data_IF_598007781307
#
_entry.id   IF_598007781307
#
_cell.length_a   1.000
_cell.length_b   1.000
_cell.length_c   1.000
_cell.angle_alpha   90.00
_cell.angle_beta   90.00
_cell.angle_gamma   90.00
#
_symmetry.space_group_name_H-M   'P 1'
#
loop_
_entity.id
_entity.type
_entity.pdbx_description
1 polymer ?
#
# COMPACT_ATOMS: atom_id res chain seq x y z
N UNK A 1 -27.81 -44.55 -6.96
CA UNK A 1 -28.41 -44.08 -7.64
C UNK A 1 -28.00 -43.05 -8.63
N UNK A 2 -27.06 -42.66 -9.08
CA UNK A 2 -26.34 -41.39 -9.31
C UNK A 2 -26.97 -40.42 -10.34
N UNK A 3 -27.20 -39.32 -9.31
CA UNK A 3 -27.47 -38.22 -9.87
C UNK A 3 -26.42 -37.47 -10.68
N UNK A 4 -25.80 -37.46 -12.01
CA UNK A 4 -24.99 -37.08 -12.95
C UNK A 4 -25.95 -35.51 -13.33
N UNK A 5 -25.80 -34.26 -12.80
CA UNK A 5 -26.22 -33.77 -13.10
C UNK A 5 -24.78 -33.11 -14.90
N UNK A 6 -25.75 -32.97 -15.75
CA UNK A 6 -24.74 -33.04 -17.24
C UNK A 6 -24.71 -31.26 -16.91
N UNK A 7 -23.03 -30.78 -16.64
CA UNK A 7 -22.83 -29.79 -16.65
C UNK A 7 -22.76 -29.96 -18.83
N UNK A 8 -23.77 -28.69 -19.33
CA UNK A 8 -23.43 -28.31 -20.55
C UNK A 8 -22.30 -27.86 -20.95
N UNK A 9 -21.77 -28.64 -22.07
CA UNK A 9 -20.48 -28.58 -22.47
C UNK A 9 -19.84 -27.44 -22.99
N UNK A 10 -21.02 -26.25 -22.94
CA UNK A 10 -20.73 -24.89 -23.29
C UNK A 10 -19.89 -23.99 -21.70
N UNK A 11 -20.13 -24.52 -20.68
CA UNK A 11 -19.12 -23.34 -19.42
C UNK A 11 -18.11 -24.29 -19.12
N UNK A 12 -17.47 -25.46 -20.13
CA UNK A 12 -16.38 -26.22 -19.61
C UNK A 12 -15.94 -25.56 -20.48
N UNK A 13 -16.11 -25.04 -22.32
CA UNK A 13 -15.28 -24.97 -23.46
C UNK A 13 -14.92 -23.33 -22.94
N UNK A 14 -15.51 -22.74 -22.25
CA UNK A 14 -15.32 -20.61 -22.03
C UNK A 14 -14.12 -20.74 -21.14
N UNK A 15 -13.80 -21.35 -20.57
CA UNK A 15 -12.61 -21.30 -19.72
C UNK A 15 -11.26 -22.29 -19.85
N UNK A 16 -10.85 -22.39 -20.25
CA UNK A 16 -10.23 -24.11 -20.59
C UNK A 16 -8.93 -23.61 -20.07
N UNK A 17 -8.59 -22.68 -19.23
CA UNK A 17 -7.15 -22.32 -19.30
C UNK A 17 -6.77 -21.59 -17.46
N UNK A 18 -8.12 -20.93 -16.93
CA UNK A 18 -8.46 -20.30 -15.85
C UNK A 18 -7.57 -20.64 -14.28
N UNK A 19 -7.30 -22.19 -14.23
CA UNK A 19 -7.02 -22.62 -13.28
C UNK A 19 -5.31 -22.26 -13.50
N UNK A 20 -4.95 -22.99 -14.82
CA UNK A 20 -3.44 -22.66 -15.05
C UNK A 20 -3.11 -20.97 -15.03
N UNK A 21 -3.92 -20.22 -15.30
CA UNK A 21 -4.07 -18.24 -15.29
C UNK A 21 -3.14 -18.13 -13.63
N UNK A 22 -4.31 -19.03 -12.78
CA UNK A 22 -4.61 -18.06 -11.10
C UNK A 22 -2.73 -18.60 -10.61
N UNK A 23 -2.95 -20.40 -11.04
CA UNK A 23 -1.67 -20.96 -10.47
C UNK A 23 0.03 -20.25 -10.78
N UNK A 24 -0.18 -19.77 -12.06
CA UNK A 24 0.75 -19.11 -12.68
C UNK A 24 0.98 -17.53 -12.26
N UNK A 25 0.15 -17.25 -11.67
CA UNK A 25 0.32 -15.80 -10.75
C UNK A 25 0.78 -15.89 -9.34
N UNK A 26 0.45 -17.00 -8.76
CA UNK A 26 0.24 -17.34 -7.23
C UNK A 26 1.65 -17.73 -7.66
N UNK A 27 2.46 -18.54 -8.32
CA UNK A 27 4.13 -18.81 -8.41
C UNK A 27 4.82 -17.35 -8.94
N UNK A 28 3.90 -16.60 -9.85
CA UNK A 28 4.59 -15.47 -9.73
C UNK A 28 5.25 -14.75 -8.86
N UNK A 29 3.73 -14.13 -7.80
CA UNK A 29 3.58 -14.00 -6.46
C UNK A 29 5.11 -14.32 -5.28
N UNK A 30 4.73 -15.72 -5.33
CA UNK A 30 5.64 -16.52 -4.37
C UNK A 30 7.13 -16.13 -4.74
N UNK A 31 7.79 -15.86 -6.15
CA UNK A 31 8.91 -15.54 -6.32
C UNK A 31 8.86 -14.30 -5.80
N UNK A 32 8.07 -12.71 -6.31
CA UNK A 32 8.49 -11.76 -5.47
C UNK A 32 8.14 -11.71 -3.65
N UNK A 33 8.18 -12.49 -3.49
CA UNK A 33 7.92 -12.50 -1.54
C UNK A 33 9.35 -12.20 -1.56
N UNK A 34 9.91 -11.39 -0.36
CA UNK A 34 10.80 -10.92 0.10
C UNK A 34 11.84 -11.49 0.83
N UNK A 35 11.38 -13.00 1.12
CA UNK A 35 12.27 -14.52 1.86
C UNK A 35 12.48 -15.33 0.72
N UNK A 36 11.68 -14.62 -0.45
CA UNK A 36 12.43 -15.75 -2.10
C UNK A 36 13.65 -15.42 -2.37
N UNK A 37 14.67 -16.55 -2.19
CA UNK A 37 16.12 -16.33 -2.76
C UNK A 37 15.98 -16.08 -4.21
N UNK A 38 16.85 -15.27 -4.68
CA UNK A 38 17.23 -15.45 -6.22
C UNK A 38 17.72 -15.98 -6.70
N UNK A 39 16.86 -16.35 -7.71
CA UNK A 39 17.16 -17.20 -9.04
C UNK A 39 18.08 -16.67 -10.13
N UNK A 40 19.60 -17.19 -10.62
CA UNK A 40 20.54 -16.75 -11.36
C UNK A 40 19.72 -16.32 -12.53
N UNK A 41 19.80 -15.30 -13.22
CA UNK A 41 19.55 -15.13 -14.65
C UNK A 41 20.11 -15.82 -15.59
N UNK A 42 19.41 -16.45 -16.35
CA UNK A 42 19.77 -17.75 -17.18
C UNK A 42 20.96 -17.17 -18.54
N UNK A 43 20.42 -16.03 -18.66
CA UNK A 43 20.77 -15.01 -19.77
C UNK A 43 22.18 -14.25 -19.87
N UNK A 44 22.68 -14.12 -18.42
CA UNK A 44 23.78 -13.27 -18.03
C UNK A 44 25.47 -13.84 -17.40
N UNK A 45 26.19 -13.65 -17.91
CA UNK A 45 27.41 -14.52 -17.48
C UNK A 45 27.81 -13.43 -16.32
N UNK A 46 28.62 -14.73 -15.77
CA UNK A 46 29.01 -14.30 -14.11
C UNK A 46 29.82 -12.66 -13.75
N UNK A 47 30.55 -12.29 -15.13
CA UNK A 47 31.37 -10.85 -14.74
C UNK A 47 29.86 -9.85 -14.63
N UNK A 48 28.88 -9.67 -15.88
CA UNK A 48 27.81 -8.76 -15.73
C UNK A 48 26.92 -9.02 -14.64
N UNK A 49 26.92 -10.37 -14.34
CA UNK A 49 26.17 -10.29 -12.65
C UNK A 49 26.64 -9.60 -11.86
N UNK A 50 28.00 -9.45 -11.82
CA UNK A 50 29.06 -9.13 -10.36
C UNK A 50 29.01 -7.85 -10.60
N UNK A 51 28.97 -7.24 -11.49
CA UNK A 51 29.04 -5.46 -12.00
C UNK A 51 27.96 -4.51 -11.72
N UNK A 52 28.30 -3.82 -10.81
CA UNK A 52 27.20 -3.07 -10.27
C UNK A 52 26.43 -2.08 -10.97
N UNK A 53 27.66 -1.89 -12.23
CA UNK A 53 27.61 -0.56 -13.12
C UNK A 53 26.32 -1.13 -14.26
N UNK A 54 27.05 -2.66 -14.57
CA UNK A 54 26.14 -3.31 -15.60
C UNK A 54 24.61 -3.60 -14.85
N UNK A 55 24.44 -3.91 -13.66
CA UNK A 55 22.94 -3.91 -13.01
C UNK A 55 22.44 -3.07 -12.96
N UNK A 56 23.20 -1.91 -13.31
CA UNK A 56 22.09 -0.40 -12.92
C UNK A 56 21.96 0.61 -13.94
N UNK A 57 22.94 0.40 -14.72
CA UNK A 57 22.67 1.62 -15.79
C UNK A 57 22.42 0.70 -17.32
N UNK A 58 22.53 -1.10 -17.41
CA UNK A 58 22.05 -1.59 -18.42
C UNK A 58 20.85 -2.46 -18.02
N UNK A 59 21.26 -3.18 -17.30
CA UNK A 59 20.30 -4.52 -16.85
C UNK A 59 18.91 -3.60 -16.57
N UNK A 60 18.59 -3.03 -14.95
CA UNK A 60 17.41 -2.45 -14.56
C UNK A 60 16.78 -1.36 -15.62
N UNK A 61 17.06 -0.50 -16.23
CA UNK A 61 16.38 0.52 -17.21
C UNK A 61 15.78 -0.75 -18.66
N UNK A 62 16.26 -1.58 -18.67
CA UNK A 62 15.35 -2.65 -19.93
C UNK A 62 14.69 -3.28 -18.79
N UNK A 63 15.18 -3.93 -17.80
CA UNK A 63 14.36 -4.81 -16.89
C UNK A 63 12.71 -4.02 -16.39
N UNK A 64 13.11 -2.81 -16.44
CA UNK A 64 11.94 -2.18 -15.83
C UNK A 64 10.91 -1.76 -17.22
N UNK A 65 11.69 -1.06 -18.18
CA UNK A 65 10.92 -1.17 -19.57
C UNK A 65 9.68 -2.03 -19.49
N UNK A 66 10.32 -3.10 -19.63
CA UNK A 66 9.78 -4.83 -20.04
C UNK A 66 8.74 -5.05 -19.31
N UNK A 67 9.26 -4.82 -17.55
CA UNK A 67 7.80 -4.98 -16.98
C UNK A 67 6.61 -3.67 -17.14
N UNK A 68 7.57 -2.35 -17.36
CA UNK A 68 6.21 -1.71 -17.93
C UNK A 68 5.43 -1.88 -18.77
N UNK A 69 6.06 -2.60 -19.99
CA UNK A 69 5.23 -2.97 -21.50
C UNK A 69 4.15 -3.87 -20.82
N UNK A 70 4.69 -5.53 -20.08
CA UNK A 70 3.85 -6.51 -19.77
C UNK A 70 2.70 -5.93 -19.21
N UNK A 71 2.84 -5.18 -17.80
CA UNK A 71 2.09 -4.76 -17.23
C UNK A 71 0.94 -3.94 -17.75
N UNK A 72 1.17 -3.00 -18.64
CA UNK A 72 0.49 -2.31 -19.67
C UNK A 72 -0.32 -2.97 -20.35
N UNK A 73 -0.24 -4.17 -20.90
CA UNK A 73 -0.79 -5.11 -21.88
C UNK A 73 -1.74 -5.82 -20.67
N UNK A 74 -1.62 -6.27 -19.76
CA UNK A 74 -2.11 -7.22 -18.75
C UNK A 74 -3.00 -6.19 -18.40
N UNK A 75 -2.76 -4.83 -18.12
CA UNK A 75 -4.15 -3.96 -17.73
C UNK A 75 -5.04 -3.86 -18.24
N UNK A 76 -4.92 -4.10 -20.04
CA UNK A 76 -5.73 -3.93 -21.27
C UNK A 76 -6.55 -4.95 -21.06
N UNK A 77 -5.81 -6.41 -21.08
CA UNK A 77 -6.09 -7.10 -21.15
C UNK A 77 -7.24 -7.72 -20.09
N UNK A 78 -7.13 -6.97 -18.75
CA UNK A 78 -7.75 -7.00 -17.73
C UNK A 78 -8.79 -6.33 -17.85
N UNK A 79 -9.55 -4.86 -18.56
CA UNK A 79 -10.35 -4.20 -18.83
C UNK A 79 -11.61 -5.23 -18.96
N UNK A 80 -13.04 -4.88 -18.22
CA UNK A 80 -14.15 -5.73 -17.99
C UNK A 80 -15.00 -6.28 -19.44
N UNK A 81 -14.77 -5.38 -20.19
CA UNK A 81 -15.50 -4.72 -21.57
C UNK A 81 -14.71 -5.97 -22.66
N UNK A 82 -13.28 -5.94 -22.31
CA UNK A 82 -12.89 -6.50 -23.53
C UNK A 82 -12.57 -8.13 -22.80
N UNK A 83 -12.46 -8.59 -21.54
CA UNK A 83 -12.23 -9.93 -21.20
C UNK A 83 -13.91 -10.64 -21.24
N UNK A 84 -15.12 -9.61 -21.83
CA UNK A 84 -16.70 -10.00 -21.97
C UNK A 84 -17.11 -10.23 -23.30
N UNK A 85 -15.92 -9.18 -24.01
CA UNK A 85 -16.08 -9.58 -25.58
C UNK A 85 -15.17 -10.86 -26.22
N UNK A 86 -14.05 -11.09 -25.61
CA UNK A 86 -13.25 -11.63 -26.35
C UNK A 86 -12.17 -12.90 -25.15
N UNK A 87 -13.15 -13.82 -24.05
CA UNK A 87 -12.67 -14.12 -22.86
C UNK A 87 -11.31 -15.15 -23.39
N UNK A 88 -10.95 -16.07 -24.11
CA UNK A 88 -10.43 -17.26 -24.73
C UNK A 88 -9.47 -16.43 -25.23
N UNK A 89 -9.03 -15.40 -26.15
CA UNK A 89 -8.59 -15.09 -26.84
C UNK A 89 -7.49 -13.90 -25.76
N UNK A 90 -7.97 -13.27 -24.56
CA UNK A 90 -7.78 -12.61 -23.36
C UNK A 90 -6.91 -13.28 -22.37
N UNK A 91 -7.56 -14.94 -22.10
CA UNK A 91 -6.77 -15.66 -21.07
C UNK A 91 -5.94 -15.93 -21.99
N UNK A 92 -5.16 -16.49 -22.70
CA UNK A 92 -4.44 -17.07 -23.97
C UNK A 92 -3.47 -16.12 -23.52
N UNK A 93 -3.72 -14.73 -23.84
CA UNK A 93 -3.12 -13.30 -23.82
C UNK A 93 -2.57 -13.51 -22.85
N UNK A 94 -3.37 -13.76 -21.82
CA UNK A 94 -2.67 -13.17 -20.02
C UNK A 94 -1.61 -14.72 -20.03
N UNK A 95 -1.58 -16.22 -20.36
CA UNK A 95 -0.74 -17.35 -20.05
C UNK A 95 0.66 -16.98 -20.95
N UNK A 96 0.39 -16.25 -22.19
CA UNK A 96 1.66 -15.82 -23.06
C UNK A 96 2.46 -14.62 -22.20
N UNK A 97 1.82 -13.69 -21.33
CA UNK A 97 2.64 -13.07 -20.70
C UNK A 97 3.57 -13.24 -19.69
N UNK A 98 2.27 -14.41 -18.57
CA UNK A 98 3.08 -15.04 -17.77
C UNK A 98 4.42 -15.50 -18.10
N UNK A 99 4.88 -16.45 -19.16
CA UNK A 99 6.54 -16.20 -18.89
C UNK A 99 7.42 -15.30 -18.86
N UNK A 100 6.82 -13.87 -19.80
CA UNK A 100 7.63 -13.20 -19.81
C UNK A 100 7.95 -11.85 -18.44
N UNK A 101 6.66 -12.08 -17.67
CA UNK A 101 6.77 -11.66 -16.57
C UNK A 101 7.65 -12.62 -15.34
N UNK A 102 7.55 -14.08 -15.52
CA UNK A 102 8.50 -14.58 -15.05
C UNK A 102 9.65 -14.51 -15.17
N UNK A 103 10.62 -14.37 -16.42
CA UNK A 103 11.94 -13.99 -16.88
C UNK A 103 12.15 -12.52 -15.95
N UNK A 104 11.56 -11.45 -16.01
CA UNK A 104 11.61 -10.16 -15.83
C UNK A 104 11.86 -10.11 -14.47
N UNK A 105 10.62 -10.95 -13.32
CA UNK A 105 10.84 -10.82 -12.24
C UNK A 105 11.99 -11.60 -11.27
N UNK A 106 12.65 -12.46 -12.22
CA UNK A 106 13.58 -13.02 -11.90
C UNK A 106 15.16 -12.52 -12.23
N UNK A 107 15.14 -11.92 -13.03
CA UNK A 107 16.00 -10.53 -13.33
C UNK A 107 16.16 -9.37 -12.48
N UNK A 108 14.22 -8.86 -11.91
CA UNK A 108 14.28 -7.88 -10.80
C UNK A 108 15.00 -8.24 -9.53
N UNK A 109 14.76 -9.71 -9.23
CA UNK A 109 14.64 -10.31 -8.07
C UNK A 109 16.18 -10.24 -7.83
N UNK A 110 17.12 -10.58 -8.95
CA UNK A 110 18.57 -10.97 -8.89
C UNK A 110 19.07 -9.16 -8.43
N UNK A 111 18.44 -8.13 -9.39
CA UNK A 111 18.93 -7.19 -9.03
C UNK A 111 18.59 -6.61 -7.91
N UNK A 112 17.55 -6.81 -6.77
CA UNK A 112 17.23 -6.82 -5.44
C UNK A 112 18.15 -7.33 -4.44
N UNK A 113 18.71 -8.63 -4.12
CA UNK A 113 19.45 -9.34 -3.65
C UNK A 113 21.20 -8.91 -4.09
N UNK A 114 21.56 -8.85 -4.88
CA UNK A 114 22.89 -8.62 -5.18
C UNK A 114 23.25 -6.67 -5.58
N UNK A 115 22.17 -6.03 -5.13
CA UNK A 115 22.42 -4.38 -5.51
C UNK A 115 22.89 -4.14 -3.95
N UNK A 116 24.15 -3.13 -4.02
CA UNK A 116 24.72 -2.87 -2.74
C UNK A 116 23.81 -1.67 -2.15
N UNK A 117 23.18 -0.59 -2.52
CA UNK A 117 22.75 0.45 -2.47
C UNK A 117 21.30 0.28 -1.93
N UNK A 118 21.07 0.43 -0.52
CA UNK A 118 20.08 0.25 0.11
C UNK A 118 18.20 1.42 -0.18
N UNK A 119 18.54 2.21 -1.11
CA UNK A 119 17.41 3.13 -1.51
C UNK A 119 16.60 3.04 -2.41
N UNK A 120 17.38 2.22 -3.43
CA UNK A 120 16.93 1.78 -4.73
C UNK A 120 16.93 0.48 -4.23
N UNK A 121 17.48 -0.56 -3.79
CA UNK A 121 16.94 -1.53 -3.34
C UNK A 121 15.61 -1.21 -2.35
N UNK A 122 15.44 -0.65 -1.90
CA UNK A 122 13.57 -0.51 -1.73
C UNK A 122 12.63 -0.19 -2.09
N UNK A 123 12.89 0.44 -3.79
CA UNK A 123 12.57 1.11 -4.73
C UNK A 123 11.70 0.05 -5.78
N UNK A 124 12.95 -0.96 -5.96
CA UNK A 124 12.61 -2.29 -6.45
C UNK A 124 11.84 -2.86 -5.88
N UNK A 125 12.18 -3.04 -4.67
CA UNK A 125 11.48 -3.94 -3.52
C UNK A 125 9.71 -3.67 -3.47
N UNK A 126 9.19 -2.27 -3.58
CA UNK A 126 8.14 -1.43 -4.06
C UNK A 126 7.73 -2.31 -4.98
N UNK A 127 7.97 -2.05 -6.51
CA UNK A 127 7.97 -2.00 -7.71
C UNK A 127 7.78 -3.68 -7.51
N UNK A 128 8.53 -4.78 -6.87
CA UNK A 128 8.35 -6.09 -6.43
C UNK A 128 6.84 -6.33 -5.94
N UNK A 129 6.53 -5.23 -4.67
CA UNK A 129 5.42 -5.71 -3.87
C UNK A 129 4.25 -5.18 -4.93
N UNK A 130 4.43 -4.06 -5.49
CA UNK A 130 2.87 -3.65 -6.37
C UNK A 130 2.55 -4.27 -7.32
N UNK A 131 3.45 -5.04 -7.98
CA UNK A 131 3.18 -6.15 -9.16
C UNK A 131 3.26 -7.58 -8.00
N UNK A 132 3.25 -7.88 -7.11
CA UNK A 132 2.42 -9.14 -6.70
C UNK A 132 1.48 -8.79 -6.01
N UNK A 133 1.08 -7.45 -5.52
CA UNK A 133 -0.51 -7.05 -5.48
C UNK A 133 -1.39 -7.00 -6.26
N UNK A 134 -0.59 -6.42 -7.63
CA UNK A 134 -1.67 -6.47 -9.02
C UNK A 134 -1.83 -7.94 -9.40
N UNK A 135 -1.29 -9.32 -9.61
CA UNK A 135 -1.01 -10.52 -9.50
C UNK A 135 -2.21 -10.77 -8.42
N UNK A 136 -2.42 -10.41 -7.32
CA UNK A 136 -3.33 -10.99 -6.36
C UNK A 136 -4.67 -10.58 -6.92
N UNK A 137 -5.13 -9.64 -7.08
CA UNK A 137 -6.22 -9.27 -7.47
C UNK A 137 -6.81 -9.89 -8.71
N UNK A 138 -5.71 -10.00 -9.21
CA UNK A 138 -6.04 -10.79 -11.05
C UNK A 138 -6.58 -11.85 -10.28
N UNK A 139 -5.75 -12.98 -9.61
CA UNK A 139 -6.62 -13.80 -9.23
C UNK A 139 -7.57 -13.91 -8.49
N UNK A 140 -7.91 -12.76 -7.53
CA UNK A 140 -9.01 -13.01 -7.12
C UNK A 140 -10.47 -12.88 -8.26
N UNK A 141 -9.75 -11.79 -9.52
CA UNK A 141 -10.92 -11.89 -10.06
C UNK A 141 -11.60 -12.97 -11.12
N UNK A 142 -10.06 -13.52 -11.31
CA UNK A 142 -10.29 -14.74 -12.05
C UNK A 142 -11.27 -16.23 -11.38
N UNK A 143 -10.99 -16.54 -10.18
CA UNK A 143 -11.87 -16.94 -9.25
C UNK A 143 -12.78 -16.59 -8.80
N UNK A 144 -13.21 -15.20 -9.08
CA UNK A 144 -14.92 -15.02 -8.39
C UNK A 144 -15.28 -15.21 -9.84
N UNK A 145 -14.72 -15.02 -10.84
CA UNK A 145 -15.68 -14.91 -12.58
C UNK A 145 -16.10 -16.56 -12.84
N UNK A 146 -14.80 -17.47 -12.43
CA UNK A 146 -15.16 -19.07 -12.31
C UNK A 146 -16.45 -19.64 -11.31
N UNK A 147 -16.62 -18.87 -10.22
CA UNK A 147 -17.53 -19.25 -9.75
C UNK A 147 -19.50 -18.69 -10.11
N UNK A 148 -19.17 -17.65 -10.98
CA UNK A 148 -20.92 -17.14 -11.73
C UNK A 148 -21.22 -18.28 -12.81
N UNK A 149 -21.58 -19.21 -12.73
CA UNK A 149 -21.74 -19.65 -13.71
C UNK A 149 -23.77 -21.23 -13.19
N UNK A 150 -23.69 -20.13 -12.37
CA UNK A 150 -24.98 -20.13 -11.60
C UNK A 150 -25.54 -18.69 -11.74
N UNK A 151 -27.03 -19.02 -12.04
CA UNK A 151 -27.83 -17.73 -12.32
C UNK A 151 -27.46 -16.68 -11.32
N UNK A 152 -27.57 -15.44 -11.01
CA UNK A 152 -27.16 -14.31 -9.62
C UNK A 152 -28.26 -13.99 -9.21
N UNK A 153 -28.57 -14.71 -7.72
CA UNK A 153 -29.41 -14.13 -6.88
C UNK A 153 -28.64 -12.58 -6.76
N UNK A 154 -29.64 -11.57 -6.74
CA UNK A 154 -29.39 -10.10 -7.13
C UNK A 154 -28.40 -9.69 -6.23
N UNK A 155 -27.72 -8.61 -6.60
CA UNK A 155 -27.44 -7.15 -5.83
C UNK A 155 -26.02 -6.86 -5.47
N UNK A 156 -25.19 -7.90 -4.73
CA UNK A 156 -23.83 -7.38 -4.14
C UNK A 156 -23.06 -7.98 -5.10
N UNK A 157 -22.52 -8.70 -6.21
CA UNK A 157 -21.84 -9.63 -7.16
C UNK A 157 -21.05 -8.41 -7.98
N UNK A 158 -21.88 -8.03 -8.27
CA UNK A 158 -21.27 -7.18 -9.90
C UNK A 158 -20.63 -6.06 -8.93
N UNK A 159 -21.60 -5.07 -8.35
CA UNK A 159 -20.07 -3.87 -7.79
C UNK A 159 -19.18 -4.07 -7.41
N UNK A 160 -19.08 -5.12 -6.73
CA UNK A 160 -17.36 -5.83 -5.83
C UNK A 160 -16.51 -6.59 -7.60
N UNK A 161 -16.93 -7.02 -7.81
CA UNK A 161 -16.17 -7.10 -9.88
C UNK A 161 -15.81 -6.06 -9.79
N UNK A 162 -16.24 -4.97 -10.39
CA UNK A 162 -16.25 -4.09 -11.17
C UNK A 162 -15.04 -3.02 -10.07
N UNK A 163 -15.32 -3.13 -9.00
CA UNK A 163 -14.47 -2.44 -7.67
C UNK A 163 -12.89 -3.32 -8.14
N UNK A 164 -12.90 -4.16 -7.70
CA UNK A 164 -11.31 -5.02 -7.81
C UNK A 164 -10.56 -4.97 -8.79
N UNK A 165 -11.64 -4.76 -10.38
CA UNK A 165 -10.50 -4.77 -11.21
C UNK A 165 -10.28 -3.40 -11.37
N UNK A 166 -10.78 -2.43 -10.96
CA UNK A 166 -10.89 -0.55 -11.04
C UNK A 166 -9.32 -0.75 -9.60
N UNK A 167 -9.66 -1.54 -8.67
CA UNK A 167 -8.01 -1.40 -7.88
C UNK A 167 -6.73 -1.77 -8.44
N UNK A 168 -6.77 -3.13 -9.32
CA UNK A 168 -6.14 -3.84 -9.97
C UNK A 168 -5.84 -2.84 -11.22
N UNK A 169 -6.81 -2.38 -11.92
CA UNK A 169 -6.13 -1.07 -12.77
C UNK A 169 -5.13 -0.10 -12.78
N UNK A 170 -5.89 0.74 -10.98
CA UNK A 170 -5.61 1.86 -10.36
C UNK A 170 -3.64 1.56 -9.91
N UNK A 171 -3.73 0.19 -9.04
CA UNK A 171 -2.44 -0.28 -9.05
C UNK A 171 -1.35 -0.08 -10.20
N UNK A 172 -1.90 -0.83 -11.34
CA UNK A 172 -1.04 -1.33 -12.43
C UNK A 172 -0.65 0.05 -13.30
N UNK A 173 -1.73 1.05 -13.20
CA UNK A 173 -1.29 2.39 -13.93
C UNK A 173 -0.56 3.06 -12.94
N UNK A 174 -0.56 2.95 -11.22
CA UNK A 174 0.03 3.81 -10.54
C UNK A 174 1.41 3.17 -10.90
N UNK A 175 1.58 1.74 -10.55
CA UNK A 175 3.01 1.81 -11.71
C UNK A 175 3.96 1.81 -12.61
N UNK A 176 3.06 1.50 -13.72
CA UNK A 176 3.59 2.59 -14.94
C UNK A 176 3.68 3.78 -14.68
N UNK A 177 2.97 4.83 -14.50
CA UNK A 177 3.79 5.94 -13.81
C UNK A 177 5.08 6.75 -13.16
N UNK A 178 4.97 5.72 -12.18
CA UNK A 178 6.47 5.28 -11.12
C UNK A 178 7.47 5.33 -12.60
N UNK A 179 7.03 4.52 -13.58
CA UNK A 179 8.47 4.54 -14.38
C UNK A 179 8.67 5.02 -15.69
N UNK A 180 7.90 6.23 -15.59
CA UNK A 180 8.01 7.24 -16.00
C UNK A 180 8.48 8.72 -15.02
N UNK A 181 8.41 8.90 -13.80
CA UNK A 181 8.92 9.56 -13.30
C UNK A 181 10.18 10.18 -12.61
N UNK A 182 10.22 11.54 -12.40
CA UNK A 182 11.54 12.31 -12.08
C UNK A 182 11.88 11.90 -10.29
N UNK A 183 12.88 12.09 -10.02
CA UNK A 183 13.17 11.68 -8.06
C UNK A 183 12.09 12.83 -7.33
N UNK A 184 11.82 13.53 -7.83
CA UNK A 184 11.04 14.71 -6.96
C UNK A 184 9.58 14.17 -7.12
N UNK A 185 9.20 13.30 -7.66
CA UNK A 185 7.47 12.75 -7.87
C UNK A 185 7.91 11.27 -6.83
N UNK A 186 8.75 10.61 -6.25
CA UNK A 186 9.01 9.45 -6.02
C UNK A 186 8.19 9.56 -4.37
N UNK A 187 9.00 10.63 -3.75
CA UNK A 187 8.19 11.02 -2.34
C UNK A 187 6.95 11.09 -1.76
N UNK A 188 6.53 12.15 -3.48
CA UNK A 188 4.99 12.17 -3.07
C UNK A 188 3.63 11.05 -3.61
N UNK A 189 4.95 10.20 -4.64
CA UNK A 189 4.03 8.86 -4.72
C UNK A 189 4.29 7.91 -3.88
N UNK A 190 5.40 7.64 -3.01
CA UNK A 190 5.11 6.79 -1.97
C UNK A 190 4.49 7.21 -1.06
N UNK A 191 4.43 8.57 -0.64
CA UNK A 191 2.92 9.24 0.07
C UNK A 191 1.44 8.97 -0.17
N UNK A 192 1.08 9.23 -1.45
CA UNK A 192 -0.22 8.96 -2.26
C UNK A 192 -0.64 7.43 -1.53
N UNK A 193 0.27 6.39 -2.04
CA UNK A 193 -0.66 5.41 -1.51
C UNK A 193 -0.66 5.31 -0.15
N UNK A 194 0.25 5.05 0.41
CA UNK A 194 0.21 5.43 2.18
C UNK A 194 -1.00 5.99 2.64
N UNK A 195 -0.93 7.41 2.46
CA UNK A 195 -1.85 8.42 2.48
C UNK A 195 -3.29 7.79 2.28
N UNK A 196 -3.24 7.11 1.09
CA UNK A 196 -4.65 6.58 0.86
C UNK A 196 -5.34 5.24 1.69
N UNK A 197 -4.39 4.67 1.82
CA UNK A 197 -4.48 3.69 3.21
C UNK A 197 -4.95 3.77 4.17
N UNK A 198 -4.43 5.14 4.72
CA UNK A 198 -4.42 5.89 6.05
C UNK A 198 -5.98 6.35 6.06
N UNK A 199 -6.19 7.02 4.90
CA UNK A 199 -7.46 7.52 4.84
C UNK A 199 -8.54 6.21 4.58
N UNK A 200 -8.35 4.96 4.32
CA UNK A 200 -9.34 3.97 3.92
C UNK A 200 -9.46 3.41 6.05
N UNK A 201 -8.40 3.42 6.47
CA UNK A 201 -8.19 2.99 7.78
C UNK A 201 -9.18 4.56 8.78
N UNK A 202 -8.81 5.06 8.20
CA UNK A 202 -10.15 6.46 9.12
C UNK A 202 -11.04 6.04 8.74
N UNK A 203 -11.26 6.08 7.88
CA UNK A 203 -13.21 5.45 7.78
C UNK A 203 -13.87 4.41 8.24
N UNK A 204 -12.56 3.08 8.24
CA UNK A 204 -13.20 2.23 9.12
C UNK A 204 -13.08 2.72 10.57
N UNK A 205 -12.35 3.48 10.77
CA UNK A 205 -12.42 3.26 12.59
C UNK A 205 -13.76 4.52 13.05
N UNK A 206 -13.79 5.68 12.15
CA UNK A 206 -15.03 6.28 12.08
C UNK A 206 -16.13 5.16 11.90
N UNK A 207 -16.05 4.54 11.28
CA UNK A 207 -17.79 3.49 11.20
C UNK A 207 -17.55 2.25 12.38
N UNK A 208 -16.30 1.90 12.99
CA UNK A 208 -16.48 1.14 13.96
C UNK A 208 -16.74 1.83 15.20
N UNK A 209 -17.03 3.61 15.29
CA UNK A 209 -17.16 4.43 16.72
C UNK A 209 -18.24 5.07 16.85
N UNK A 210 -18.84 5.30 14.96
CA UNK A 210 -19.97 5.80 15.11
C UNK A 210 -20.74 4.68 14.83
N UNK A 211 -22.36 5.20 15.44
CA UNK A 211 -23.76 4.43 15.10
C UNK A 211 -24.16 5.03 14.13
N UNK A 212 -24.19 6.35 13.36
CA UNK A 212 -25.11 6.97 12.81
C UNK A 212 -24.25 6.87 10.98
N UNK A 213 -22.88 6.76 11.27
CA UNK A 213 -21.94 6.30 9.91
C UNK A 213 -22.44 4.75 9.47
N UNK A 214 -22.99 4.91 8.21
CA UNK A 214 -23.64 3.31 7.81
C UNK A 214 -22.26 2.97 7.02
N UNK A 215 -22.27 1.51 7.46
CA UNK A 215 -20.92 0.92 6.53
C UNK A 215 -20.89 1.00 4.81
N UNK A 216 -20.21 1.55 4.15
CA UNK A 216 -20.64 1.31 2.47
C UNK A 216 -19.70 -0.42 2.79
N UNK A 217 -20.44 -0.59 1.59
CA UNK A 217 -20.27 -2.34 1.27
C UNK A 217 -18.68 -2.91 1.15
N UNK A 218 -18.07 -2.20 1.46
CA UNK A 218 -16.22 -2.40 2.10
C UNK A 218 -15.74 -2.07 2.98
N UNK A 219 -16.19 -2.40 4.19
CA UNK A 219 -15.50 -2.32 5.42
C UNK A 219 -14.77 -3.84 6.16
N UNK A 220 -13.78 -4.10 6.13
CA UNK A 220 -13.72 -5.56 6.44
C UNK A 220 -14.22 -6.56 7.71
N UNK A 221 -15.04 -5.28 8.48
CA UNK A 221 -15.69 -5.60 9.38
C UNK A 221 -17.06 -5.68 9.55
N UNK A 222 -17.79 -6.04 8.41
CA UNK A 222 -19.28 -5.27 8.20
C UNK A 222 -20.45 -5.75 9.59
N UNK A 223 -19.71 -6.40 10.81
CA UNK A 223 -20.59 -6.92 11.99
C UNK A 223 -20.01 -6.53 13.12
N UNK A 224 -19.24 -6.12 13.60
CA UNK A 224 -18.38 -5.78 14.76
C UNK A 224 -18.35 -3.92 14.99
N UNK A 225 -19.21 -3.41 15.32
CA UNK A 225 -19.12 -2.12 16.27
C UNK A 225 -18.28 -2.94 17.17
N UNK A 226 -17.26 -1.43 17.92
CA UNK A 226 -16.64 -1.41 19.42
C UNK A 226 -18.04 -1.22 20.37
N UNK A 227 -17.88 -2.25 21.42
CA UNK A 227 -18.16 -2.37 22.27
C UNK A 227 -18.07 -1.66 23.91
N UNK A 228 -16.54 -2.01 23.75
CA UNK A 228 -16.29 -1.23 25.20
C UNK A 228 -15.86 0.06 24.88
N UNK A 229 -16.39 0.92 26.10
CA UNK A 229 -16.11 2.12 26.06
C UNK A 229 -14.41 2.76 26.44
N UNK A 230 -13.80 1.79 26.95
CA UNK A 230 -12.09 2.48 26.83
C UNK A 230 -11.37 2.25 25.39
N UNK A 231 -11.94 1.24 24.56
CA UNK A 231 -11.66 0.89 23.12
C UNK A 231 -12.08 1.73 22.40
N UNK A 232 -13.48 2.60 22.35
CA UNK A 232 -14.73 3.67 21.89
C UNK A 232 -13.51 4.93 22.35
N UNK A 233 -13.14 5.13 23.17
CA UNK A 233 -12.39 6.45 23.61
C UNK A 233 -10.96 6.55 22.86
N UNK A 234 -10.70 5.59 23.23
CA UNK A 234 -8.95 5.24 22.64
C UNK A 234 -9.12 5.51 20.91
N UNK A 235 -10.20 4.93 20.40
CA UNK A 235 -10.33 5.06 19.06
C UNK A 235 -10.50 6.17 18.04
N UNK A 236 -11.51 7.19 19.03
CA UNK A 236 -11.80 8.47 18.80
C UNK A 236 -10.33 9.11 18.98
N UNK A 237 -9.48 9.29 19.97
CA UNK A 237 -7.93 9.78 20.23
C UNK A 237 -7.08 9.21 19.09
N UNK A 238 -7.21 7.84 18.78
CA UNK A 238 -6.45 7.61 17.62
C UNK A 238 -6.88 8.11 16.12
N UNK A 239 -8.13 8.48 16.17
CA UNK A 239 -8.70 9.17 15.00
C UNK A 239 -8.01 10.41 14.98
N UNK A 240 -7.96 11.41 16.19
CA UNK A 240 -7.51 12.80 15.82
C UNK A 240 -5.94 12.25 15.95
N UNK A 241 -5.27 11.72 16.23
CA UNK A 241 -3.51 11.86 15.72
C UNK A 241 -3.39 10.97 14.17
N UNK A 242 -4.64 10.30 13.51
CA UNK A 242 -4.36 9.92 12.40
C UNK A 242 -4.56 10.98 11.35
N UNK A 243 -5.56 11.55 11.80
CA UNK A 243 -6.16 12.99 11.11
C UNK A 243 -4.44 14.43 11.14
N UNK A 244 -4.08 14.78 12.21
CA UNK A 244 -2.88 15.14 12.63
C UNK A 244 -1.64 14.88 11.59
N UNK A 245 -1.69 13.23 11.47
CA UNK A 245 -0.59 12.54 10.52
C UNK A 245 -0.65 12.39 8.96
N UNK A 246 -2.08 12.57 8.63
CA UNK A 246 -2.59 12.96 7.44
C UNK A 246 -2.48 14.74 7.00
N UNK A 247 -2.50 15.11 7.60
CA UNK A 247 -2.15 16.78 7.78
C UNK A 247 -1.10 17.14 7.77
N UNK A 248 0.10 16.67 8.22
CA UNK A 248 1.32 16.64 7.83
C UNK A 248 1.72 16.01 6.37
N UNK A 249 1.54 15.15 6.07
CA UNK A 249 1.76 14.47 4.51
C UNK A 249 1.15 15.43 3.37
N UNK A 250 -0.82 16.19 3.57
CA UNK A 250 -0.64 16.64 2.81
C UNK A 250 -0.22 18.24 2.70
N UNK A 251 0.37 18.56 3.85
CA UNK A 251 1.05 19.97 3.88
C UNK A 251 2.36 19.52 3.12
N UNK A 252 3.03 18.72 3.00
CA UNK A 252 3.83 19.00 2.33
C UNK A 252 3.52 18.04 0.77
N UNK A 253 2.67 17.95 0.32
CA UNK A 253 1.87 16.93 -1.29
C UNK A 253 2.08 18.62 -2.22
N UNK A 254 1.83 18.34 -3.60
CA UNK A 254 1.77 19.38 -4.39
C UNK A 254 0.54 20.01 -3.89
N UNK A 255 -0.36 19.90 -3.30
CA UNK A 255 -1.77 20.68 -2.71
C UNK A 255 -1.22 21.62 -1.71
N UNK A 256 -0.15 21.23 -1.14
CA UNK A 256 0.63 22.36 0.01
C UNK A 256 1.27 23.03 -0.41
N UNK A 257 2.50 22.65 -0.05
CA UNK A 257 4.01 23.73 -0.22
C UNK A 257 4.53 23.22 -1.22
N UNK A 258 4.56 22.23 -2.08
CA UNK A 258 5.03 22.12 -3.35
C UNK A 258 3.86 22.86 -4.75
N UNK A 259 3.66 23.58 -4.15
CA UNK A 259 2.89 24.19 -5.59
C UNK A 259 2.98 25.09 -6.69
N UNK A 260 4.68 25.29 -6.31
CA UNK A 260 5.69 26.26 -6.49
C UNK A 260 6.76 25.89 -7.40
N UNK A 261 6.89 24.06 -7.32
CA UNK A 261 7.84 23.44 -7.75
C UNK A 261 9.02 24.01 -6.55
N UNK A 262 9.22 22.86 -5.58
CA UNK A 262 10.42 23.39 -4.89
C UNK A 262 11.59 22.75 -6.08
N UNK A 263 12.61 23.59 -5.75
CA UNK A 263 13.99 23.16 -6.85
C UNK A 263 14.04 21.72 -6.67
N UNK A 264 14.63 21.46 -8.11
CA UNK A 264 14.70 20.33 -7.89
C UNK A 264 15.82 19.45 -7.47
N UNK A 265 16.40 20.24 -6.88
CA UNK A 265 17.69 19.16 -5.98
C UNK A 265 17.53 20.17 -4.78
N UNK A 266 17.61 19.58 -4.08
CA UNK A 266 17.39 19.36 -2.21
C UNK A 266 19.00 19.04 -1.79
N UNK A 267 19.90 19.84 -0.45
CA UNK A 267 20.85 19.47 0.01
C UNK A 267 20.90 18.40 0.40
N UNK A 268 19.31 17.48 0.86
CA UNK A 268 19.69 15.86 1.57
C UNK A 268 20.76 15.05 0.43
N UNK A 269 20.38 14.40 1.83
CA UNK A 269 21.62 12.92 1.39
C UNK A 269 20.71 11.89 1.27
N UNK A 270 21.28 10.38 1.22
CA UNK A 270 20.11 9.64 0.42
C UNK A 270 19.50 9.14 1.73
N UNK A 271 20.07 9.04 3.12
CA UNK A 271 19.28 8.75 4.14
C UNK A 271 18.48 9.67 4.42
N UNK A 272 17.80 10.93 4.56
CA UNK A 272 17.52 11.79 4.84
C UNK A 272 16.34 11.88 3.71
N UNK A 273 16.22 11.60 2.49
CA UNK A 273 15.34 11.49 1.73
C UNK A 273 14.53 9.94 1.95
N UNK A 274 15.30 9.22 2.22
CA UNK A 274 14.96 7.83 3.09
C UNK A 274 14.04 7.88 3.86
N UNK A 275 14.18 8.75 4.88
CA UNK A 275 13.42 8.93 6.02
C UNK A 275 12.28 9.26 5.85
N UNK A 276 12.01 10.61 4.84
CA UNK A 276 10.99 11.23 4.12
C UNK A 276 10.13 10.07 3.76
N UNK A 277 10.48 9.63 2.96
CA UNK A 277 9.73 8.58 1.64
C UNK A 277 8.99 7.49 2.59
N UNK A 278 10.15 6.63 3.43
CA UNK A 278 9.48 5.69 4.23
C UNK A 278 8.46 5.86 5.56
N UNK A 279 8.36 7.49 5.79
CA UNK A 279 7.59 7.62 6.95
C UNK A 279 5.99 7.29 6.52
N UNK A 280 5.20 7.59 5.74
CA UNK A 280 4.04 7.04 5.41
C UNK A 280 3.36 5.87 5.56
N UNK A 281 4.67 4.81 4.93
CA UNK A 281 4.47 3.30 5.27
C UNK A 281 4.23 3.22 6.51
N UNK A 282 5.42 3.35 7.61
CA UNK A 282 5.68 3.04 8.61
C UNK A 282 5.26 3.61 9.93
N UNK A 283 3.97 4.66 9.37
CA UNK A 283 3.16 4.98 9.69
C UNK A 283 1.73 4.38 10.18
N UNK A 284 1.27 4.03 8.86
CA UNK A 284 0.70 3.14 8.10
C UNK A 284 0.54 1.92 8.77
N UNK A 285 1.75 1.09 9.49
CA UNK A 285 1.73 -0.03 9.45
C UNK A 285 1.59 -0.15 11.47
N UNK A 286 2.31 1.09 12.17
CA UNK A 286 2.33 0.98 13.81
C UNK A 286 0.75 1.56 13.61
N UNK A 287 -0.59 2.23 12.54
CA UNK A 287 -1.65 2.48 12.93
C UNK A 287 -2.76 1.18 12.58
N UNK A 288 -2.64 0.36 11.98
CA UNK A 288 -2.85 -0.73 11.63
C UNK A 288 -2.45 -1.56 13.15
N UNK A 289 -1.57 -1.87 13.44
CA UNK A 289 -0.62 -2.60 14.49
C UNK A 289 -1.88 -2.23 15.83
N UNK A 290 -2.04 -0.87 16.08
CA UNK A 290 -2.72 -0.56 17.10
C UNK A 290 -4.57 -0.86 16.91
N UNK A 291 -4.97 -1.10 15.97
CA UNK A 291 -6.53 -1.41 15.51
C UNK A 291 -6.62 -2.75 15.55
N UNK A 292 -5.22 -3.68 15.49
CA UNK A 292 -5.60 -4.85 15.54
C UNK A 292 -5.68 -5.29 16.87
N UNK A 293 -4.66 -4.42 17.86
CA UNK A 293 -4.72 -4.46 19.75
C UNK A 293 -6.01 -4.38 19.91
N UNK A 294 -6.98 -3.36 19.63
CA UNK A 294 -8.47 -3.10 19.98
C UNK A 294 -9.09 -4.43 19.89
N UNK A 295 -9.20 -4.82 18.66
CA UNK A 295 -10.05 -6.04 18.37
C UNK A 295 -9.44 -7.19 19.47
N UNK A 296 -8.59 -7.11 19.94
CA UNK A 296 -7.72 -8.52 21.04
C UNK A 296 -8.27 -7.84 22.20
N UNK A 297 -8.93 -6.51 22.09
CA UNK A 297 -8.90 -5.64 23.88
C UNK A 297 -10.69 -6.56 23.83
N UNK A 298 -11.16 -6.35 22.77
CA UNK A 298 -12.59 -6.52 22.55
C UNK A 298 -13.13 -8.24 23.19
N UNK A 299 -11.95 -9.51 22.37
CA UNK A 299 -12.04 -10.59 22.74
C UNK A 299 -11.61 -10.98 23.58
N UNK A 300 -10.50 -10.30 24.63
CA UNK A 300 -9.26 -10.42 25.86
C UNK A 300 -10.38 -11.27 27.12
N UNK A 301 -10.21 -12.33 27.21
CA UNK A 301 -11.46 -12.69 28.55
C UNK A 301 -10.57 -12.87 29.79
N UNK A 302 -9.39 -12.53 29.62
CA UNK A 302 -8.53 -12.60 31.04
C UNK A 302 -7.88 -10.79 31.30
N UNK A 303 -7.67 -10.21 32.37
CA UNK A 303 -7.37 -9.29 32.87
C UNK A 303 -5.05 -9.15 32.54
N UNK A 304 -4.41 -10.08 32.54
CA UNK A 304 -2.98 -9.80 32.36
C UNK A 304 -2.81 -9.63 30.68
N UNK A 305 -3.68 -9.99 30.01
CA UNK A 305 -3.61 -10.22 28.41
C UNK A 305 -4.05 -9.06 28.40
N UNK A 306 -4.67 -7.70 28.45
CA UNK A 306 -5.20 -6.42 28.61
C UNK A 306 -4.00 -5.70 28.95
N UNK A 307 -3.29 -5.62 30.12
CA UNK A 307 -2.38 -5.13 30.54
C UNK A 307 -0.98 -5.31 29.58
N UNK A 308 -0.91 -6.65 28.92
CA UNK A 308 -0.07 -6.81 27.80
C UNK A 308 -0.37 -5.84 26.85
N UNK A 309 -1.84 -5.95 25.87
CA UNK A 309 -1.79 -5.27 24.72
C UNK A 309 -1.51 -3.76 25.80
N UNK A 310 -1.94 -3.07 26.68
CA UNK A 310 -2.12 -1.94 26.91
C UNK A 310 -0.15 -1.24 26.72
N UNK A 311 0.16 -1.74 27.44
CA UNK A 311 2.02 -1.70 27.18
C UNK A 311 2.84 -1.78 25.53
N UNK A 312 2.00 -2.63 25.24
CA UNK A 312 1.91 -2.49 23.66
C UNK A 312 1.89 -1.66 23.21
N UNK A 313 0.29 -1.16 22.88
CA UNK A 313 -0.23 0.06 22.38
C UNK A 313 0.98 1.42 22.48
N UNK A 314 1.02 1.45 24.05
CA UNK A 314 1.68 2.65 24.56
C UNK A 314 3.11 2.87 23.92
N UNK A 315 3.85 1.74 23.83
CA UNK A 315 4.99 1.60 23.06
C UNK A 315 4.90 2.09 21.48
N UNK A 316 3.88 1.72 20.69
CA UNK A 316 3.54 1.91 19.15
C UNK A 316 2.68 3.52 19.42
N UNK A 317 2.56 3.84 20.29
CA UNK A 317 2.38 5.36 20.23
C UNK A 317 3.90 5.97 20.14
N UNK A 318 4.31 5.99 21.16
CA UNK A 318 5.53 6.27 21.09
C UNK A 318 6.46 6.32 20.02
N UNK A 319 6.91 5.01 19.40
CA UNK A 319 7.12 4.88 17.84
C UNK A 319 6.58 5.42 17.05
N UNK A 320 5.30 6.28 17.08
CA UNK A 320 4.67 7.09 16.06
C UNK A 320 5.27 8.41 15.75
N UNK A 321 5.51 8.82 17.63
CA UNK A 321 6.22 9.97 18.18
C UNK A 321 7.36 10.44 17.36
N UNK A 322 8.08 8.89 17.54
CA UNK A 322 9.55 8.95 17.01
C UNK A 322 9.98 8.92 15.45
N UNK A 323 8.76 8.48 14.90
CA UNK A 323 8.95 8.25 13.66
C UNK A 323 8.75 9.96 12.98
N UNK A 324 8.17 11.18 13.39
CA UNK A 324 8.29 12.24 12.49
C UNK A 324 9.22 12.94 13.24
N UNK A 325 9.98 12.86 14.66
CA UNK A 325 11.38 13.93 14.70
C UNK A 325 12.21 14.13 13.55
N UNK A 326 12.87 12.94 12.83
CA UNK A 326 13.91 13.12 12.09
C UNK A 326 13.33 14.26 10.53
N UNK A 327 12.03 13.60 10.10
CA UNK A 327 11.32 14.21 9.01
C UNK A 327 10.90 15.69 9.66
N UNK A 328 10.49 15.76 10.14
CA UNK A 328 9.71 16.83 10.77
C UNK A 328 11.16 18.16 10.66
N UNK A 329 12.50 18.13 11.40
CA UNK A 329 13.49 18.73 11.12
C UNK A 329 13.98 18.83 9.97
N UNK A 330 13.80 17.60 9.47
CA UNK A 330 14.18 17.74 7.79
C UNK A 330 13.44 18.46 6.52
N UNK A 331 12.15 18.69 7.20
CA UNK A 331 11.09 19.56 6.44
C UNK A 331 11.70 21.16 6.43
N UNK A 332 12.17 21.20 8.07
CA UNK A 332 12.39 22.82 8.64
C UNK A 332 13.68 23.26 8.47
N UNK A 333 14.14 22.46 8.03
CA UNK A 333 16.06 22.32 7.05
C UNK A 333 16.30 22.41 5.82
N UNK A 334 15.54 21.85 4.65
CA UNK A 334 15.73 21.83 3.70
C UNK A 334 14.48 21.84 2.51
N UNK A 335 13.43 22.09 3.02
CA UNK A 335 12.01 22.08 2.51
C UNK A 335 11.73 23.41 2.71
N UNK A 336 11.70 23.79 3.77
CA UNK A 336 11.22 25.51 3.94
C UNK A 336 11.63 26.53 3.35
N UNK A 337 13.27 26.32 3.49
CA UNK A 337 14.19 27.12 3.04
C UNK A 337 13.98 27.26 1.41
N UNK A 338 13.52 26.61 1.28
CA UNK A 338 13.51 26.44 -0.73
C UNK A 338 12.32 27.57 -1.48
N UNK A 339 11.05 28.01 -0.21
CA UNK A 339 10.29 28.18 -0.74
C UNK A 339 10.81 29.98 -0.98
N UNK A 340 10.33 30.62 -2.37
CA UNK A 340 10.28 32.00 -2.75
C UNK A 340 9.68 32.86 -1.59
N UNK A 341 10.22 33.78 -1.27
CA UNK A 341 9.67 34.92 -0.81
C UNK A 341 8.89 35.93 -0.95
N UNK A 342 7.75 35.87 -1.75
CA UNK A 342 7.34 36.37 -2.64
C UNK A 342 6.40 37.69 -1.89
N UNK A 343 7.02 38.83 -1.85
CA UNK A 343 5.89 40.01 -1.51
C UNK A 343 5.50 40.61 -0.29
N UNK A 344 6.35 40.58 0.75
CA UNK A 344 6.04 41.31 2.26
C UNK A 344 5.78 40.44 3.12
N UNK A 345 5.42 39.17 2.69
CA UNK A 345 4.94 38.36 4.15
C UNK A 345 5.96 36.54 4.13
N UNK A 346 7.07 36.98 5.19
CA UNK A 346 7.96 35.89 4.53
C UNK A 346 6.79 34.63 4.43
N UNK A 347 6.83 34.09 3.48
CA UNK A 347 6.25 32.06 3.26
C UNK A 347 6.55 31.40 4.02
N UNK A 348 8.04 31.59 3.69
CA UNK A 348 8.93 30.73 5.00
C UNK A 348 8.11 30.63 6.35
N UNK A 349 8.51 31.70 6.74
CA UNK A 349 7.71 32.47 8.48
C UNK A 349 6.52 31.42 8.55
N UNK A 350 5.52 31.60 7.52
CA UNK A 350 4.30 30.77 8.00
C UNK A 350 4.64 29.61 7.71
N UNK A 351 5.16 28.62 7.01
CA UNK A 351 5.52 27.50 7.11
C UNK A 351 6.18 27.00 8.26
N UNK A 352 7.16 27.65 8.80
CA UNK A 352 7.73 27.08 10.02
C UNK A 352 6.62 27.19 11.42
N UNK A 353 6.37 28.45 11.19
CA UNK A 353 4.74 28.69 12.53
C UNK A 353 3.82 27.27 12.48
N UNK A 354 3.66 27.12 11.04
CA UNK A 354 2.20 25.84 11.36
C UNK A 354 2.85 24.46 11.34
N UNK A 355 4.33 24.16 11.19
CA UNK A 355 5.04 22.41 11.37
C UNK A 355 5.46 22.65 12.82
N UNK A 356 5.89 24.07 13.45
CA UNK A 356 5.90 24.03 15.14
C UNK A 356 4.66 23.54 15.89
N UNK A 357 3.74 24.12 15.08
CA UNK A 357 2.38 24.31 16.13
C UNK A 357 1.53 23.12 15.79
N UNK A 358 1.90 22.10 14.40
CA UNK A 358 1.33 20.56 14.26
C UNK A 358 2.37 19.96 14.93
N UNK A 359 3.39 19.93 15.28
CA UNK A 359 4.15 19.29 16.38
C UNK A 359 4.02 19.55 17.41
N UNK A 360 3.42 20.45 18.16
CA UNK A 360 3.00 20.36 19.50
C UNK A 360 1.51 19.73 19.81
N UNK A 361 0.90 20.25 18.45
CA UNK A 361 -0.41 18.75 18.00
C UNK A 361 -0.07 17.59 18.84
N UNK A 362 0.85 17.36 17.56
CA UNK A 362 0.62 15.96 18.03
C UNK A 362 0.97 15.12 18.89
N UNK A 363 2.01 15.99 19.46
CA UNK A 363 2.64 15.27 20.78
C UNK A 363 1.58 15.06 21.94
N UNK A 364 0.68 16.39 21.95
CA UNK A 364 -0.53 16.67 22.61
C UNK A 364 -1.37 14.97 22.62
N UNK A 365 -2.02 14.98 21.42
CA UNK A 365 -3.23 13.60 20.89
C UNK A 365 -2.25 12.92 21.27
N UNK A 366 -0.89 12.62 21.15
CA UNK A 366 0.12 11.05 21.90
C UNK A 366 -0.13 11.33 23.32
N UNK A 367 0.05 12.28 24.03
CA UNK A 367 -0.24 11.86 25.28
C UNK A 367 -1.63 11.35 25.83
N UNK A 368 -2.52 12.70 25.49
CA UNK A 368 -4.02 12.05 25.41
C UNK A 368 -4.24 10.75 25.08
N UNK A 369 -3.67 10.33 24.32
CA UNK A 369 -4.18 8.71 23.88
C UNK A 369 -3.38 7.72 24.70
N UNK A 370 -1.93 8.04 25.22
CA UNK A 370 -1.36 7.38 26.41
C UNK A 370 -2.51 7.25 27.90
N UNK A 371 -2.40 8.35 28.12
CA UNK A 371 -3.50 8.79 28.97
C UNK A 371 -4.88 8.03 29.46
N UNK A 372 -5.58 8.19 28.24
CA UNK A 372 -6.63 7.06 27.23
C UNK A 372 -6.30 5.84 27.97
N UNK A 373 -5.07 4.99 27.62
CA UNK A 373 -4.96 3.94 27.53
C UNK A 373 -4.90 3.01 29.02
N UNK A 374 -4.82 3.76 30.22
CA UNK A 374 -5.21 3.46 31.48
C UNK A 374 -6.33 3.26 31.82
N UNK A 375 -7.76 3.58 30.91
CA UNK A 375 -9.06 2.91 31.20
C UNK A 375 -9.17 1.74 31.39
N UNK A 376 -7.94 0.92 30.22
CA UNK A 376 -8.28 -0.67 29.94
C UNK A 376 -7.57 -1.13 31.06
N UNK A 377 -7.45 -0.53 32.58
CA UNK A 377 -7.10 -1.56 33.59
C UNK A 377 -8.33 -1.25 34.42
N UNK A 378 -9.05 -0.58 34.22
CA UNK A 378 -10.64 -0.70 34.87
C UNK A 378 -12.05 -1.02 34.19
N UNK A 379 -11.34 -1.72 33.63
CA UNK A 379 -12.42 -2.60 32.71
C UNK A 379 -12.65 -4.01 33.92
N UNK A 380 -14.50 -3.85 34.26
CA UNK A 380 -15.05 -4.39 35.29
C UNK A 380 -15.83 -5.23 34.67
N UNK A 381 -15.97 -6.37 34.42
CA UNK A 381 -17.30 -7.18 34.22
C UNK A 381 -18.73 -7.38 35.19
#
# INVERSE_FOLDING_TARGET
MYLKISLTDSVETRWTYTGSVIQGFETLMKKLDKHSHPKTPATLSVNELNSNDFLFNHMRPIVLATLHDHLTTLSLALNPLDLCNDPNSKVKLILELQSGLDHNITQLKYIIHFYRINELRSKVNDVAFRISESFHFVNLHIYKTRLSADPPEEENGEGAREKSIQEALDVMKWTITWFDGLESDIVEDHWRISTFRIDNLLHELLILVDPTVYPTHHSINEKRRFVLQPVIELTKSLITIIKLCRLFFKKLSQQGMNKKQLPLHTDMNSKQIKCLCELAEDVYADFLEIVLLFLDVETAETVPSRHMIKRHMIKIAERVANRFEAPWLLVLLHLVPLIPDTGGRSEQSYYKEWFTTWHTQIIVALHNFDRLATMLDYIHF
#
